data_IF_109533250125
#
_entry.id   IF_109533250125
#
_cell.length_a   1.000
_cell.length_b   1.000
_cell.length_c   1.000
_cell.angle_alpha   90.00
_cell.angle_beta   90.00
_cell.angle_gamma   90.00
#
_symmetry.space_group_name_H-M   'P 1'
#
loop_
_entity.id
_entity.type
_entity.pdbx_description
1 polymer ?
#
# COMPACT_ATOMS: atom_id res chain seq x y z
N UNK A 1 -5.84 -7.62 -32.53
CA UNK A 1 -6.65 -7.81 -31.44
C UNK A 1 -6.26 -7.19 -30.35
N UNK A 2 -6.62 -6.00 -30.34
CA UNK A 2 -6.12 -4.56 -29.43
C UNK A 2 -6.53 -5.34 -27.99
N UNK A 3 -5.48 -5.54 -27.19
CA UNK A 3 -5.11 -5.30 -25.35
C UNK A 3 -5.91 -4.07 -25.08
N UNK A 4 -7.23 -3.79 -25.13
CA UNK A 4 -7.37 -2.14 -24.31
C UNK A 4 -7.47 -3.05 -22.62
N UNK A 5 -6.70 -2.16 -22.21
CA UNK A 5 -6.42 -1.66 -20.64
C UNK A 5 -7.75 -1.64 -19.94
N UNK A 6 -8.79 -2.72 -19.27
CA UNK A 6 -9.79 -2.40 -18.69
C UNK A 6 -9.54 -2.11 -17.43
N UNK A 7 -9.25 -1.10 -16.62
CA UNK A 7 -9.20 0.19 -15.67
C UNK A 7 -10.50 1.16 -15.87
N UNK A 8 -11.20 0.76 -15.68
CA UNK A 8 -12.26 1.44 -15.64
C UNK A 8 -12.96 2.06 -14.28
N UNK A 9 -12.66 3.41 -14.25
CA UNK A 9 -13.01 4.44 -13.02
C UNK A 9 -14.44 4.38 -13.30
N UNK A 10 -15.28 3.88 -12.16
CA UNK A 10 -16.37 3.96 -12.31
C UNK A 10 -17.41 4.80 -10.99
N UNK A 11 -16.57 5.92 -10.72
CA UNK A 11 -16.75 6.56 -9.31
C UNK A 11 -18.01 7.52 -9.57
N UNK A 12 -19.00 7.91 -10.85
CA UNK A 12 -20.10 8.15 -10.48
C UNK A 12 -21.22 7.28 -11.19
N UNK A 13 -21.01 6.20 -10.80
CA UNK A 13 -22.14 5.54 -10.68
C UNK A 13 -22.40 4.35 -9.84
N UNK A 14 -20.96 3.68 -9.60
CA UNK A 14 -21.17 2.70 -8.42
C UNK A 14 -19.71 3.02 -6.92
N UNK A 15 -20.31 2.56 -6.00
CA UNK A 15 -19.30 2.97 -4.57
C UNK A 15 -18.45 1.72 -4.62
N UNK A 16 -17.41 1.47 -6.09
CA UNK A 16 -16.52 0.88 -5.85
C UNK A 16 -15.29 1.80 -6.41
N UNK A 17 -14.01 1.58 -5.98
CA UNK A 17 -12.99 2.56 -6.94
C UNK A 17 -12.16 1.55 -8.34
N UNK A 18 -12.68 0.25 -8.08
CA UNK A 18 -12.22 -0.43 -9.02
C UNK A 18 -12.94 -1.93 -9.15
N UNK A 19 -13.12 -2.34 -10.08
CA UNK A 19 -13.06 -4.32 -10.47
C UNK A 19 -11.98 -4.57 -10.99
N UNK A 20 -11.80 -6.11 -10.37
CA UNK A 20 -10.45 -6.23 -10.51
C UNK A 20 -11.04 -7.74 -10.99
N UNK A 21 -10.89 -8.43 -11.97
CA UNK A 21 -11.00 -9.62 -12.50
C UNK A 21 -9.67 -11.20 -12.66
N UNK A 22 -9.19 -11.53 -11.59
CA UNK A 22 -7.94 -12.17 -11.23
C UNK A 22 -7.73 -12.69 -12.26
N UNK A 23 -8.44 -13.48 -13.33
CA UNK A 23 -7.70 -14.36 -14.13
C UNK A 23 -7.22 -13.70 -15.56
N UNK A 24 -6.92 -12.32 -15.54
CA UNK A 24 -6.37 -11.74 -16.18
C UNK A 24 -4.84 -11.50 -16.00
N UNK A 25 -4.58 -11.75 -14.59
CA UNK A 25 -3.24 -11.73 -14.13
C UNK A 25 -2.22 -12.85 -14.48
N UNK A 26 -2.63 -13.81 -14.44
CA UNK A 26 -2.36 -14.91 -14.63
C UNK A 26 -3.04 -15.90 -15.60
N UNK A 27 -3.35 -15.66 -17.11
CA UNK A 27 -4.40 -16.65 -17.38
C UNK A 27 -4.28 -18.00 -17.45
N UNK A 28 -5.32 -18.30 -17.16
CA UNK A 28 -6.05 -20.07 -17.28
C UNK A 28 -7.41 -20.25 -17.75
N UNK A 29 -7.44 -20.95 -18.38
CA UNK A 29 -8.77 -21.21 -19.36
C UNK A 29 -9.69 -21.90 -18.10
N UNK A 30 -10.81 -21.17 -17.85
CA UNK A 30 -11.72 -21.43 -17.29
C UNK A 30 -12.98 -21.71 -17.19
N UNK A 31 -14.19 -21.83 -17.14
CA UNK A 31 -15.79 -21.61 -17.25
C UNK A 31 -15.94 -20.51 -15.86
N UNK A 32 -15.28 -20.16 -14.83
CA UNK A 32 -15.61 -19.74 -13.96
C UNK A 32 -14.22 -18.88 -13.84
N UNK A 33 -14.55 -17.36 -12.77
CA UNK A 33 -14.21 -16.33 -12.88
C UNK A 33 -14.32 -15.58 -11.15
N UNK A 34 -13.07 -15.31 -11.35
CA UNK A 34 -13.39 -14.29 -9.49
C UNK A 34 -13.05 -12.87 -9.83
N UNK A 35 -13.74 -12.01 -9.82
CA UNK A 35 -14.13 -10.65 -9.98
C UNK A 35 -14.07 -9.87 -8.13
N UNK A 36 -13.26 -9.37 -8.06
CA UNK A 36 -13.10 -8.19 -6.71
C UNK A 36 -13.53 -7.00 -7.11
N UNK A 37 -14.21 -6.50 -5.68
CA UNK A 37 -14.47 -4.87 -6.15
C UNK A 37 -13.85 -3.87 -4.65
N UNK A 38 -13.16 -2.99 -4.85
CA UNK A 38 -12.56 -2.42 -4.08
C UNK A 38 -13.47 -0.76 -3.57
N UNK A 39 -12.87 -0.78 -2.14
CA UNK A 39 -14.06 0.03 -1.69
C UNK A 39 -12.87 0.93 -0.88
N UNK A 40 -12.90 2.35 -1.06
CA UNK A 40 -11.92 3.21 -0.44
C UNK A 40 -12.67 3.34 0.66
N UNK A 41 -12.26 3.28 1.87
CA UNK A 41 -12.72 3.73 3.31
C UNK A 41 -11.94 4.35 4.26
N UNK A 42 -12.19 5.79 4.80
CA UNK A 42 -11.16 5.80 6.04
C UNK A 42 -10.85 4.80 7.03
N UNK A 43 -9.46 4.65 7.28
CA UNK A 43 -8.66 4.10 8.27
C UNK A 43 -9.17 4.27 10.24
N UNK A 44 -9.80 3.12 10.33
CA UNK A 44 -10.14 3.09 11.83
C UNK A 44 -9.02 2.26 12.57
N UNK A 45 -8.44 3.30 13.16
CA UNK A 45 -7.68 1.88 14.40
C UNK A 45 -8.17 1.09 15.64
N UNK A 46 -9.30 1.49 15.61
CA UNK A 46 -9.99 0.84 16.51
C UNK A 46 -10.83 -0.88 16.35
N UNK A 47 -10.81 -0.94 14.69
CA UNK A 47 -11.43 -1.91 14.31
C UNK A 47 -10.01 -2.36 13.94
N UNK A 48 -10.04 -4.11 14.28
CA UNK A 48 -8.94 -4.90 14.27
C UNK A 48 -8.99 -5.49 12.95
N UNK A 49 -10.08 -5.35 12.38
CA UNK A 49 -9.93 -5.64 10.61
C UNK A 49 -9.51 -5.28 9.90
N UNK A 50 -9.38 -4.23 10.31
CA UNK A 50 -9.22 -2.78 9.08
C UNK A 50 -7.68 -2.79 9.09
N UNK A 51 -6.64 -2.80 8.05
CA UNK A 51 -5.21 -2.42 7.86
C UNK A 51 -4.96 -1.55 7.42
N UNK A 52 -4.24 -0.66 7.14
CA UNK A 52 -3.55 0.26 7.19
C UNK A 52 -2.91 0.27 5.57
N UNK A 53 -3.70 0.59 4.41
CA UNK A 53 -3.00 0.86 3.34
C UNK A 53 -2.41 1.67 2.45
N UNK A 54 -2.69 2.70 3.13
CA UNK A 54 -2.44 3.90 2.13
C UNK A 54 -1.67 5.07 3.33
N UNK A 55 -0.74 5.74 3.21
CA UNK A 55 -0.55 6.95 4.24
C UNK A 55 -1.61 8.38 3.31
N UNK A 56 -1.33 9.45 4.43
CA UNK A 56 -2.31 10.40 3.93
C UNK A 56 -0.99 11.76 3.70
N UNK A 57 -1.03 11.88 2.41
CA UNK A 57 0.14 13.35 2.66
C UNK A 57 0.35 14.34 2.94
N UNK A 58 -0.81 14.26 4.03
CA UNK A 58 -1.06 16.16 4.09
C UNK A 58 -0.06 16.74 5.02
N UNK A 59 -0.50 18.13 5.42
CA UNK A 59 0.64 18.85 6.48
C UNK A 59 0.81 18.31 7.59
N UNK A 60 -0.33 18.06 8.28
CA UNK A 60 -0.37 17.36 9.74
C UNK A 60 -0.16 16.12 9.94
N UNK A 61 -0.30 15.07 9.11
CA UNK A 61 -0.04 14.09 9.05
C UNK A 61 2.00 13.51 9.40
N UNK A 62 2.38 14.76 8.36
CA UNK A 62 3.83 15.14 8.05
C UNK A 62 4.41 15.16 9.27
N UNK A 63 3.89 16.36 10.09
CA UNK A 63 4.05 17.13 11.06
C UNK A 63 4.46 16.35 11.87
N UNK A 64 3.30 14.93 12.37
CA UNK A 64 3.10 14.00 13.49
C UNK A 64 3.84 12.88 12.95
N UNK A 65 3.99 12.53 11.72
CA UNK A 65 5.65 11.34 11.40
C UNK A 65 7.00 12.15 11.68
N UNK A 66 7.01 13.27 12.01
CA UNK A 66 8.30 13.78 12.24
C UNK A 66 8.73 13.31 13.97
N UNK A 67 7.53 13.53 14.31
CA UNK A 67 7.69 13.44 16.11
C UNK A 67 8.08 12.05 15.87
N UNK A 68 6.88 11.14 15.45
CA UNK A 68 7.20 10.11 15.78
C UNK A 68 9.19 9.59 15.18
N UNK A 69 9.35 10.34 14.39
CA UNK A 69 10.91 9.67 13.87
C UNK A 69 11.73 9.69 14.90
N UNK A 70 11.73 11.33 15.45
CA UNK A 70 12.05 11.42 16.52
C UNK A 70 12.14 10.83 17.78
N UNK A 71 11.13 10.31 17.93
CA UNK A 71 10.91 8.75 19.63
C UNK A 71 12.17 7.77 18.95
N UNK A 72 11.73 7.34 17.57
CA UNK A 72 12.34 6.11 16.90
C UNK A 72 13.78 6.20 16.99
N UNK A 73 14.17 7.14 16.87
CA UNK A 73 15.75 7.38 17.07
C UNK A 73 16.59 7.14 18.45
N UNK A 74 15.64 7.53 19.11
CA UNK A 74 16.26 7.11 20.56
C UNK A 74 15.91 5.49 20.96
N UNK A 75 15.83 4.58 19.95
CA UNK A 75 15.83 3.36 20.50
C UNK A 75 16.42 2.47 19.21
N UNK A 76 18.22 2.63 19.90
CA UNK A 76 18.84 2.41 18.95
C UNK A 76 18.44 0.38 18.31
N UNK A 77 18.07 -0.24 19.22
CA UNK A 77 17.88 -1.58 18.88
C UNK A 77 16.54 -1.76 18.09
N UNK A 78 15.71 -0.89 17.53
CA UNK A 78 14.87 -1.30 17.05
C UNK A 78 14.99 -0.20 15.57
N UNK A 79 14.61 -1.22 14.55
CA UNK A 79 14.83 -0.55 12.38
C UNK A 79 13.06 -0.22 12.45
N UNK A 80 12.95 1.03 11.99
CA UNK A 80 11.67 1.08 11.54
C UNK A 80 11.69 1.20 9.94
N UNK A 81 11.27 0.54 9.07
CA UNK A 81 11.54 0.07 7.80
C UNK A 81 10.09 0.03 6.93
N UNK A 82 10.20 0.28 6.06
CA UNK A 82 9.11 0.01 5.06
C UNK A 82 7.60 0.86 5.06
N UNK A 83 7.08 0.59 4.02
CA UNK A 83 5.47 1.35 4.18
C UNK A 83 4.91 2.05 5.19
N UNK A 84 5.02 1.04 6.27
CA UNK A 84 4.44 1.43 7.36
C UNK A 84 4.78 1.80 8.90
N UNK A 85 6.33 1.47 8.89
CA UNK A 85 7.52 2.16 9.43
C UNK A 85 7.75 3.46 8.90
N UNK A 86 7.99 3.86 7.73
CA UNK A 86 8.84 4.84 7.16
C UNK A 86 7.39 6.06 6.57
N UNK A 87 6.10 5.06 6.92
CA UNK A 87 4.69 6.09 6.57
C UNK A 87 5.44 6.58 4.74
N UNK A 88 5.76 5.54 4.12
CA UNK A 88 5.57 6.06 2.64
C UNK A 88 5.07 5.42 2.23
N UNK A 89 4.46 6.10 0.73
CA UNK A 89 3.24 5.31 0.31
C UNK A 89 4.54 4.83 -0.57
N UNK A 90 4.79 3.29 -0.99
CA UNK A 90 5.83 2.25 -1.76
C UNK A 90 4.99 1.62 -2.70
N UNK A 91 5.67 1.45 -3.67
CA UNK A 91 5.12 -0.16 -4.77
C UNK A 91 6.39 -1.06 -4.11
N UNK A 92 5.99 -2.12 -4.78
CA UNK A 92 6.95 -3.09 -4.08
C UNK A 92 8.49 -3.27 -4.49
N UNK A 93 8.22 -2.78 -6.27
CA UNK A 93 10.09 -2.36 -6.19
C UNK A 93 10.87 -1.22 -5.16
N UNK A 94 10.19 -0.47 -5.14
CA UNK A 94 11.03 0.53 -3.73
C UNK A 94 11.16 0.20 -2.47
N UNK A 95 10.39 -0.67 -2.24
CA UNK A 95 9.94 -1.30 -1.29
C UNK A 95 11.17 -2.35 -1.23
N UNK A 96 11.45 -3.02 -2.03
CA UNK A 96 12.76 -4.31 -1.88
C UNK A 96 14.33 -3.70 -2.04
N UNK A 97 14.09 -2.07 -3.12
CA UNK A 97 14.73 -1.27 -3.28
C UNK A 97 15.61 -0.93 -1.75
N UNK A 98 14.45 -0.38 -0.89
CA UNK A 98 14.62 0.18 0.23
C UNK A 98 15.12 -0.68 1.34
N UNK A 99 14.76 -2.00 1.32
CA UNK A 99 14.93 -3.21 2.44
C UNK A 99 16.97 -3.39 2.29
N UNK A 100 17.16 -3.50 0.77
CA UNK A 100 18.49 -4.10 0.43
C UNK A 100 19.57 -2.69 0.59
N UNK A 101 19.02 -1.62 0.35
CA UNK A 101 20.46 -0.22 1.20
C UNK A 101 20.03 -0.18 2.41
N UNK A 102 18.90 -0.07 2.82
CA UNK A 102 19.13 -0.17 4.41
C UNK A 102 19.98 -1.49 4.97
N UNK A 103 19.73 -2.78 4.24
CA UNK A 103 20.94 -3.95 4.93
C UNK A 103 22.02 -3.92 4.52
N UNK A 104 22.39 -3.22 3.76
CA UNK A 104 24.28 -2.81 3.35
C UNK A 104 24.86 -1.89 4.40
N UNK A 105 23.33 -0.80 4.52
CA UNK A 105 23.77 -0.11 5.81
C UNK A 105 24.27 -0.54 7.17
N UNK A 106 23.83 -1.00 7.75
CA UNK A 106 23.36 -2.28 9.29
C UNK A 106 24.45 -3.26 8.82
N UNK A 107 24.84 -3.99 7.98
CA UNK A 107 25.70 -5.24 7.97
C UNK A 107 27.38 -4.49 7.70
N UNK A 108 27.71 -3.33 7.07
CA UNK A 108 28.82 -2.40 7.06
C UNK A 108 29.21 -2.50 8.86
#
# INVERSE_FOLDING_TARGET
MSLKKLIIKSQIYFNYTRSIEHKHFNYKPSNKTVVSFEFSKEFNHKDPKQIPYYPIGNKENKEKYSLYLKEAEKIPEIIFAGRLGEYQYYDMDDTIENALKLSEKLIK
#
